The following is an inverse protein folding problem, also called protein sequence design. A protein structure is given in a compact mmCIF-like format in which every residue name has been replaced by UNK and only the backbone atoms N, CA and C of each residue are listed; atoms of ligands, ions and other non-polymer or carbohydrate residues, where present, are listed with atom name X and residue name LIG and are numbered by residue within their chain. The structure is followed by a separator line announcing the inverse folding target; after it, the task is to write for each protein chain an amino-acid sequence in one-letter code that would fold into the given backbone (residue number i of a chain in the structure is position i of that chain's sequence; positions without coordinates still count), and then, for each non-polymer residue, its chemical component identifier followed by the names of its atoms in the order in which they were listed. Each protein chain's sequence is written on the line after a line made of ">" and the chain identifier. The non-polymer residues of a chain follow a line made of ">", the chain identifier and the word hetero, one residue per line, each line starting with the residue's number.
data_IF_594452657763
#
_entry.id   IF_594452657763
#
_cell.length_a   1.000
_cell.length_b   1.000
_cell.length_c   1.000
_cell.angle_alpha   90.00
_cell.angle_beta   90.00
_cell.angle_gamma   90.00
#
_symmetry.space_group_name_H-M   'P 1'
#
loop_
_entity.id
_entity.type
_entity.pdbx_description
1 polymer ?
#
# COMPACT_ATOMS: atom_id res chain seq x y z
N UNK A 1 10.85 0.71 36.58
CA UNK A 1 10.33 2.05 35.94
C UNK A 1 9.62 1.29 34.76
N UNK A 2 9.96 0.61 33.96
CA UNK A 2 8.91 -0.55 33.17
C UNK A 2 7.94 -0.88 33.82
N UNK A 3 7.92 -1.60 34.50
CA UNK A 3 6.98 -2.21 35.43
C UNK A 3 5.73 -1.63 35.90
N UNK A 4 5.57 -0.60 35.56
CA UNK A 4 4.21 0.41 35.66
C UNK A 4 3.38 0.60 34.31
N UNK A 5 4.28 0.61 33.52
CA UNK A 5 3.40 0.23 32.15
C UNK A 5 2.80 -0.43 31.72
N UNK A 6 1.29 -0.44 31.91
CA UNK A 6 0.29 -1.15 31.35
C UNK A 6 -0.14 -1.42 30.23
N UNK A 7 0.57 -2.54 29.74
CA UNK A 7 0.62 -2.66 28.14
C UNK A 7 -0.36 -3.95 28.04
N UNK A 8 -2.10 -3.72 27.56
CA UNK A 8 -3.27 -4.69 27.70
C UNK A 8 -3.78 -4.54 26.20
N UNK A 9 -4.02 -5.77 26.14
CA UNK A 9 -4.92 -5.46 24.58
C UNK A 9 -5.81 -4.30 24.06
N UNK A 10 -6.18 -4.00 23.21
CA UNK A 10 -6.89 -3.15 22.93
C UNK A 10 -6.26 -1.79 22.86
N UNK A 11 -7.29 -0.40 22.64
CA UNK A 11 -6.34 0.81 22.58
C UNK A 11 -5.28 0.89 24.04
N UNK A 12 -4.39 1.53 23.97
CA UNK A 12 -4.17 1.94 24.81
C UNK A 12 -3.90 3.58 25.26
N UNK A 13 -5.09 3.35 26.97
CA UNK A 13 -5.34 4.39 27.62
C UNK A 13 -3.94 5.25 27.74
N UNK A 14 -2.76 4.74 28.33
CA UNK A 14 -1.79 5.35 29.02
C UNK A 14 -1.07 6.41 27.64
N UNK A 15 -1.20 5.60 26.36
CA UNK A 15 -0.45 6.32 25.45
C UNK A 15 -1.06 7.27 24.90
N UNK A 16 -2.71 7.24 24.25
CA UNK A 16 -3.52 8.14 23.82
C UNK A 16 -3.35 9.15 24.65
N UNK A 17 -3.77 9.02 26.30
CA UNK A 17 -3.28 10.52 27.53
C UNK A 17 -2.17 11.12 27.02
N UNK A 18 -0.84 10.31 26.68
CA UNK A 18 0.27 11.21 26.71
C UNK A 18 0.26 12.31 25.30
N UNK A 19 -0.23 11.28 23.76
CA UNK A 19 -0.49 11.97 23.37
C UNK A 19 -1.36 13.17 22.80
N UNK A 20 -2.45 12.87 23.49
CA UNK A 20 -3.70 14.16 24.02
C UNK A 20 -2.61 15.48 24.87
N UNK A 21 -1.76 15.29 25.52
CA UNK A 21 -1.00 16.40 25.62
C UNK A 21 0.26 16.94 25.20
N UNK A 22 0.83 15.89 24.18
CA UNK A 22 2.21 16.71 23.55
C UNK A 22 1.37 17.33 22.37
N UNK A 23 0.12 17.25 21.65
CA UNK A 23 -0.88 17.29 20.82
C UNK A 23 -1.30 18.53 20.89
N UNK A 24 -1.63 18.85 22.44
CA UNK A 24 -2.20 20.78 22.82
C UNK A 24 -1.01 21.55 22.07
N UNK A 25 0.04 20.92 22.41
CA UNK A 25 1.71 21.90 22.06
C UNK A 25 1.84 21.92 20.58
N UNK A 26 1.23 20.71 19.29
CA UNK A 26 1.53 20.75 17.95
C UNK A 26 1.14 21.71 17.22
N UNK A 27 1.19 22.48 16.17
CA UNK A 27 0.92 22.51 14.95
C UNK A 27 0.01 22.30 14.23
N UNK A 28 -1.03 22.75 13.58
CA UNK A 28 -1.98 22.01 12.90
C UNK A 28 -1.11 20.87 11.81
N UNK A 29 -0.58 21.22 11.10
CA UNK A 29 0.39 20.48 10.19
C UNK A 29 1.12 19.01 10.72
N UNK A 30 2.04 19.41 12.20
CA UNK A 30 1.95 18.56 12.87
C UNK A 30 1.33 16.95 13.76
N UNK A 31 -0.35 17.98 13.66
CA UNK A 31 -0.84 17.07 13.80
C UNK A 31 -2.08 16.15 12.75
N UNK A 32 -1.37 16.12 11.77
CA UNK A 32 -2.22 15.04 10.31
C UNK A 32 -1.30 14.42 10.45
N UNK A 33 -1.90 13.20 10.51
CA UNK A 33 -1.36 11.63 10.16
C UNK A 33 -2.59 10.47 9.29
N UNK A 34 -2.01 9.15 9.32
CA UNK A 34 -2.07 8.49 8.73
C UNK A 34 -2.21 6.79 9.91
N UNK A 35 -3.48 5.99 9.91
CA UNK A 35 -3.66 5.40 10.84
C UNK A 35 -3.14 4.15 9.91
N UNK A 36 -1.84 3.26 10.26
CA UNK A 36 -1.63 2.29 9.72
C UNK A 36 -1.88 1.03 10.82
N UNK A 37 -2.37 -0.14 10.01
CA UNK A 37 -2.88 -1.45 10.69
C UNK A 37 -2.20 -2.17 9.92
N UNK A 38 -1.89 -4.10 10.42
CA UNK A 38 -1.59 -4.64 9.48
C UNK A 38 -2.18 -5.76 11.05
N UNK A 39 -1.78 -7.14 9.80
CA UNK A 39 -2.03 -8.68 10.95
C UNK A 39 -0.43 -9.61 10.84
N UNK A 40 0.21 -9.46 12.32
CA UNK A 40 1.01 -10.11 12.92
C UNK A 40 0.86 -11.74 12.88
N UNK A 41 2.18 -12.54 11.95
CA UNK A 41 1.38 -14.08 12.69
C UNK A 41 2.50 -14.14 14.24
N UNK A 42 1.84 -14.87 14.79
CA UNK A 42 2.26 -15.10 16.53
C UNK A 42 2.63 -16.64 16.61
N UNK A 43 3.44 -17.48 17.02
CA UNK A 43 3.13 -18.73 17.32
C UNK A 43 2.44 -18.84 18.57
N UNK A 44 1.05 -19.86 18.73
CA UNK A 44 0.48 -19.81 19.41
C UNK A 44 0.94 -21.05 20.69
N UNK A 45 1.18 -19.90 22.01
CA UNK A 45 1.41 -20.50 23.09
C UNK A 45 0.69 -19.59 24.37
N UNK A 46 0.24 -20.69 25.03
CA UNK A 46 -0.13 -20.43 26.68
C UNK A 46 1.11 -19.71 27.40
N UNK A 47 0.90 -18.62 27.99
CA UNK A 47 2.13 -17.83 28.88
C UNK A 47 1.01 -17.71 29.81
N UNK A 48 1.88 -17.93 31.13
CA UNK A 48 1.26 -17.43 32.68
C UNK A 48 1.95 -16.18 33.01
N UNK A 49 1.07 -14.95 32.64
CA UNK A 49 2.18 -13.57 33.89
C UNK A 49 1.95 -13.83 35.20
N UNK A 50 3.02 -14.31 35.63
CA UNK A 50 2.56 -14.14 37.33
C UNK A 50 2.64 -12.89 38.38
N UNK A 51 2.93 -11.82 37.47
CA UNK A 51 2.47 -10.25 38.09
C UNK A 51 1.02 -9.83 38.13
N UNK A 52 0.73 -10.41 37.00
CA UNK A 52 -1.15 -10.19 36.86
C UNK A 52 -2.12 -11.07 36.91
N UNK A 53 -1.39 -12.02 37.20
CA UNK A 53 -2.38 -14.16 38.08
C UNK A 53 -3.07 -13.78 36.55
N UNK A 54 -2.12 -14.10 35.15
CA UNK A 54 -3.23 -14.06 34.19
C UNK A 54 -3.12 -15.14 32.84
N UNK A 55 -3.46 -16.11 32.46
CA UNK A 55 -3.12 -16.25 31.09
C UNK A 55 -3.77 -15.66 29.92
N UNK A 56 -2.26 -15.66 29.38
CA UNK A 56 -1.86 -14.51 27.80
C UNK A 56 -2.22 -15.80 26.75
N UNK A 57 -1.97 -15.38 25.31
CA UNK A 57 -2.44 -16.63 24.31
C UNK A 57 -3.75 -16.81 24.02
N UNK A 58 -4.22 -16.17 24.67
CA UNK A 58 -6.54 -16.60 23.75
C UNK A 58 -6.15 -15.13 23.48
N UNK A 59 -7.40 -15.66 21.97
CA UNK A 59 -8.24 -14.17 21.56
C UNK A 59 -9.20 -13.34 22.10
N UNK A 60 -8.47 -12.09 21.70
CA UNK A 60 -8.85 -10.92 22.52
C UNK A 60 -8.90 -9.63 21.80
N UNK A 61 -10.39 -9.67 20.98
CA UNK A 61 -10.68 -8.53 20.37
C UNK A 61 -11.37 -7.22 20.87
N UNK A 62 -12.84 -7.66 21.38
CA UNK A 62 -13.71 -6.97 22.41
C UNK A 62 -14.09 -8.27 23.15
N UNK A 63 -14.40 -9.05 23.33
CA UNK A 63 -14.18 -10.11 24.80
C UNK A 63 -12.87 -11.19 25.01
N UNK A 64 -12.46 -11.59 25.82
CA UNK A 64 -11.53 -12.58 25.62
C UNK A 64 -12.26 -14.01 25.32
N UNK A 65 -11.88 -15.08 24.31
CA UNK A 65 -12.50 -16.24 23.89
C UNK A 65 -11.57 -17.20 24.34
N UNK A 66 -12.25 -18.44 24.36
CA UNK A 66 -11.16 -19.74 24.95
C UNK A 66 -10.58 -20.49 23.39
N UNK A 67 -10.25 -19.63 22.58
CA UNK A 67 -9.43 -19.99 21.51
C UNK A 67 -7.78 -19.33 21.12
N UNK A 68 -6.84 -20.41 20.75
CA UNK A 68 -5.52 -20.02 20.71
C UNK A 68 -5.46 -18.60 19.56
N UNK A 69 -4.99 -17.38 20.20
CA UNK A 69 -4.34 -16.53 19.38
C UNK A 69 -3.06 -16.87 18.37
N UNK A 70 -3.11 -16.82 17.01
CA UNK A 70 -1.83 -17.34 15.75
C UNK A 70 -1.46 -16.16 15.70
N UNK A 71 -2.56 -14.51 15.71
CA UNK A 71 -2.06 -13.44 14.81
C UNK A 71 -2.33 -11.95 16.10
N UNK A 72 -1.80 -11.51 15.80
CA UNK A 72 -1.99 -9.54 16.37
C UNK A 72 -2.28 -9.03 15.03
N UNK A 73 -3.74 -8.17 15.32
CA UNK A 73 -3.59 -7.25 14.69
C UNK A 73 -2.97 -5.83 15.30
N UNK A 74 -2.67 -4.94 14.89
CA UNK A 74 -1.76 -3.85 15.23
C UNK A 74 -2.61 -2.83 14.45
N UNK A 75 -2.16 -1.50 15.65
CA UNK A 75 -2.76 -0.48 14.82
C UNK A 75 -1.60 1.00 15.14
N UNK A 76 -0.93 1.66 14.34
CA UNK A 76 0.14 2.55 14.11
C UNK A 76 0.07 3.65 13.76
N UNK A 77 -0.10 4.84 14.66
CA UNK A 77 -0.52 6.17 13.72
C UNK A 77 0.89 6.38 13.29
N UNK A 78 0.88 7.24 12.12
CA UNK A 78 2.27 7.92 11.45
C UNK A 78 1.80 9.08 11.02
N UNK A 79 2.73 10.29 11.64
CA UNK A 79 2.96 11.64 11.19
C UNK A 79 2.60 11.66 9.74
N UNK A 80 1.67 12.74 9.07
CA UNK A 80 1.21 12.57 7.25
C UNK A 80 2.68 13.81 7.06
N UNK A 81 2.87 14.86 7.65
CA UNK A 81 3.90 16.35 7.52
C UNK A 81 5.05 15.64 8.23
N UNK A 82 5.22 15.04 9.29
CA UNK A 82 6.28 15.21 10.13
C UNK A 82 6.48 13.95 10.57
N UNK A 83 7.59 13.24 10.56
CA UNK A 83 8.52 12.47 11.02
C UNK A 83 7.53 11.70 12.47
N UNK A 84 6.91 11.03 12.61
CA UNK A 84 6.47 10.52 13.89
C UNK A 84 5.88 9.54 13.61
N UNK A 85 5.74 8.18 14.92
CA UNK A 85 5.24 7.19 14.95
C UNK A 85 5.28 6.68 16.16
N UNK A 86 3.58 5.90 16.38
CA UNK A 86 3.46 5.70 17.56
C UNK A 86 2.48 4.39 17.46
N UNK A 87 2.93 2.95 17.92
CA UNK A 87 1.77 2.04 18.57
C UNK A 87 0.85 2.30 19.39
N UNK A 88 -0.56 2.76 18.99
CA UNK A 88 -1.79 2.86 19.40
C UNK A 88 -2.62 1.71 20.23
N UNK A 89 -2.70 0.88 19.77
CA UNK A 89 -3.66 -0.68 19.68
C UNK A 89 -3.08 -1.66 19.29
N UNK A 90 -3.10 -2.62 19.94
CA UNK A 90 -3.01 -4.16 19.58
C UNK A 90 -4.30 -5.49 19.79
N UNK A 91 -4.53 -6.14 19.17
CA UNK A 91 -5.53 -7.39 19.58
C UNK A 91 -4.92 -8.65 18.75
N UNK A 92 -5.44 -9.37 20.17
CA UNK A 92 -5.24 -10.87 19.51
C UNK A 92 -6.43 -11.63 18.74
N UNK A 93 -5.70 -12.38 17.56
CA UNK A 93 -6.93 -12.42 16.76
C UNK A 93 -6.18 -14.37 16.70
N UNK A 94 -7.41 -15.16 15.74
CA UNK A 94 -7.38 -16.33 15.31
C UNK A 94 -7.29 -16.07 13.95
N UNK A 95 -6.57 -16.36 13.15
CA UNK A 95 -6.62 -16.39 11.44
C UNK A 95 -6.79 -14.59 11.48
N UNK A 96 -7.51 -14.54 10.20
CA UNK A 96 -8.36 -13.20 9.76
C UNK A 96 -9.21 -12.90 10.71
N UNK A 97 -9.23 -11.60 11.12
CA UNK A 97 -10.35 -11.15 12.19
C UNK A 97 -11.35 -10.70 10.93
N UNK A 98 -12.48 -10.86 11.09
CA UNK A 98 -14.01 -10.54 10.58
C UNK A 98 -14.26 -9.06 10.37
N UNK A 99 -14.50 -9.09 8.97
CA UNK A 99 -15.16 -7.76 8.58
C UNK A 99 -15.82 -6.99 9.20
N UNK A 100 -16.69 -7.10 10.22
CA UNK A 100 -17.81 -6.67 10.78
C UNK A 100 -16.84 -6.47 12.56
N UNK A 101 -15.80 -7.13 12.90
CA UNK A 101 -15.01 -7.05 13.94
C UNK A 101 -14.55 -6.04 13.74
N UNK A 102 -13.44 -6.01 12.70
CA UNK A 102 -12.45 -5.13 12.24
C UNK A 102 -13.01 -3.62 11.89
N UNK A 103 -14.19 -3.69 12.08
CA UNK A 103 -15.03 -2.20 11.46
C UNK A 103 -15.23 -1.43 12.35
N UNK A 104 -15.98 -2.09 13.49
CA UNK A 104 -16.32 -1.87 15.13
C UNK A 104 -14.92 -1.09 15.52
N UNK A 105 -13.68 -1.84 15.64
CA UNK A 105 -12.01 -1.79 15.80
C UNK A 105 -11.45 -0.86 15.16
N UNK A 106 -11.96 -0.16 13.84
CA UNK A 106 -11.39 0.85 13.39
C UNK A 106 -12.42 1.98 13.65
N UNK A 107 -13.56 2.10 14.06
CA UNK A 107 -13.86 3.22 14.56
C UNK A 107 -13.92 3.55 15.89
N UNK A 108 -13.71 2.80 16.97
CA UNK A 108 -13.06 2.96 17.98
C UNK A 108 -11.25 3.45 17.89
N UNK A 109 -10.91 2.73 17.35
CA UNK A 109 -9.64 3.22 17.19
C UNK A 109 -9.36 4.98 16.74
N UNK A 110 -10.13 4.91 15.90
CA UNK A 110 -10.42 6.47 14.78
C UNK A 110 -10.64 7.58 15.79
N UNK A 111 -11.91 7.57 16.57
CA UNK A 111 -12.56 7.88 17.48
C UNK A 111 -11.36 8.40 18.41
N UNK A 112 -10.77 7.32 19.35
CA UNK A 112 -10.18 7.57 19.91
C UNK A 112 -8.61 8.92 19.44
N UNK A 113 -7.94 8.78 18.39
CA UNK A 113 -7.29 9.37 17.18
C UNK A 113 -7.83 10.60 17.96
N UNK A 114 -9.04 11.01 16.64
CA UNK A 114 -9.90 12.12 16.74
C UNK A 114 -10.05 12.83 17.90
N UNK A 115 -10.57 12.29 19.74
CA UNK A 115 -10.62 12.34 20.61
C UNK A 115 -9.28 13.75 21.52
N UNK A 116 -8.09 13.20 20.84
CA UNK A 116 -6.50 13.03 21.30
C UNK A 116 -6.22 14.62 20.86
N UNK A 117 -7.78 15.17 19.85
CA UNK A 117 -6.76 16.14 18.96
C UNK A 117 -5.95 15.76 17.70
N UNK A 118 -5.84 14.76 17.41
CA UNK A 118 -5.05 14.23 16.28
C UNK A 118 -5.96 14.75 14.55
N UNK A 119 -5.23 14.46 13.19
CA UNK A 119 -6.17 15.35 12.63
C UNK A 119 -5.41 13.71 11.67
N UNK A 120 -6.90 12.46 11.14
CA UNK A 120 -5.92 11.30 10.50
C UNK A 120 -6.82 11.79 9.31
N UNK A 121 -6.05 11.83 8.04
CA UNK A 121 -5.76 12.09 7.06
C UNK A 121 -6.32 10.43 5.78
N UNK A 122 -6.20 9.54 6.70
CA UNK A 122 -5.78 8.55 5.56
C UNK A 122 -5.70 7.47 6.79
N UNK A 123 -6.20 5.87 6.27
CA UNK A 123 -6.00 4.61 6.60
C UNK A 123 -5.66 4.03 5.68
N UNK A 124 -4.08 3.45 6.45
CA UNK A 124 -3.14 2.41 5.46
C UNK A 124 -3.11 0.98 5.87
N UNK A 125 -3.80 -0.24 4.89
CA UNK A 125 -3.60 -1.34 5.57
C UNK A 125 -3.20 -2.35 3.73
N UNK A 126 -2.93 -3.49 4.10
CA UNK A 126 -3.11 -4.73 3.34
C UNK A 126 -4.43 -4.78 2.44
N UNK A 127 -4.13 -6.03 1.88
CA UNK A 127 -5.24 -6.26 0.84
C UNK A 127 -6.36 -7.53 1.38
N UNK A 128 -6.40 -7.73 2.34
CA UNK A 128 -6.33 -9.23 3.31
C UNK A 128 -8.49 -9.19 2.57
N UNK A 129 -8.81 -10.09 2.42
CA UNK A 129 -10.26 -9.73 2.54
C UNK A 129 -11.23 -9.59 3.22
N UNK A 130 -10.47 -9.52 4.63
CA UNK A 130 -11.57 -9.28 5.80
C UNK A 130 -11.05 -7.77 5.74
N UNK A 131 -10.24 -7.31 5.68
CA UNK A 131 -9.81 -5.31 4.87
C UNK A 131 -11.05 -4.56 4.35
N UNK A 132 -10.76 -5.36 3.41
CA UNK A 132 -11.32 -5.18 1.97
C UNK A 132 -13.19 -5.30 2.24
N UNK A 133 -13.51 -6.07 3.06
CA UNK A 133 -14.88 -6.37 3.44
C UNK A 133 -15.27 -4.82 4.53
N UNK A 134 -14.37 -4.60 5.55
CA UNK A 134 -14.50 -3.87 6.18
C UNK A 134 -14.68 -2.30 5.69
N UNK A 135 -13.52 -1.90 4.78
CA UNK A 135 -13.55 -1.10 4.32
C UNK A 135 -14.88 -0.72 3.14
N UNK A 136 -15.20 -1.75 2.67
CA UNK A 136 -16.10 -1.48 1.76
C UNK A 136 -17.61 -0.93 2.79
N UNK A 137 -17.65 -1.93 3.85
CA UNK A 137 -18.93 -1.69 4.74
C UNK A 137 -18.62 -0.12 5.57
N UNK A 138 -17.73 0.22 5.79
CA UNK A 138 -17.87 1.51 5.83
C UNK A 138 -17.69 2.54 5.05
N UNK A 139 -17.43 2.60 3.73
CA UNK A 139 -18.08 3.81 2.60
C UNK A 139 -19.20 3.56 2.33
N UNK A 140 -19.82 2.12 2.50
CA UNK A 140 -21.38 1.73 2.21
C UNK A 140 -22.21 3.44 3.02
N UNK A 141 -21.60 2.70 4.64
CA UNK A 141 -21.99 3.45 5.52
C UNK A 141 -22.18 5.22 5.25
N UNK A 142 -20.51 5.64 4.72
CA UNK A 142 -20.77 7.58 4.75
C UNK A 142 -21.03 7.52 3.15
N UNK A 143 -21.25 6.57 2.21
CA UNK A 143 -22.07 7.31 0.77
C UNK A 143 -23.62 7.77 1.40
N UNK A 144 -24.21 6.25 2.61
CA UNK A 144 -25.71 6.53 2.43
C UNK A 144 -25.79 7.74 3.19
N UNK A 145 -24.83 8.43 4.80
CA UNK A 145 -24.67 9.97 5.21
C UNK A 145 -24.65 10.65 4.38
N UNK A 146 -23.88 11.03 3.10
CA UNK A 146 -23.42 11.90 2.47
C UNK A 146 -24.90 12.01 1.33
N UNK A 147 -25.58 10.94 1.10
CA UNK A 147 -26.97 11.35 0.09
C UNK A 147 -27.83 11.27 1.57
N UNK A 148 -28.18 11.36 2.44
CA UNK A 148 -29.11 12.01 3.27
C UNK A 148 -28.78 13.46 3.32
N UNK A 149 -27.58 13.95 3.32
CA UNK A 149 -26.78 15.08 3.48
C UNK A 149 -27.18 16.00 2.29
N UNK A 150 -27.66 15.41 1.39
CA UNK A 150 -27.25 16.28 0.00
C UNK A 150 -26.37 16.39 -0.71
N UNK A 151 -24.88 15.77 -0.43
CA UNK A 151 -23.82 15.89 -1.05
C UNK A 151 -23.50 14.76 -1.81
N UNK A 152 -22.35 14.98 -2.83
CA UNK A 152 -22.07 14.49 -3.70
C UNK A 152 -21.61 13.09 -3.02
N UNK A 153 -21.91 11.53 -3.22
CA UNK A 153 -20.85 10.77 -3.21
C UNK A 153 -19.45 10.64 -3.11
N UNK A 154 -18.42 10.57 -1.97
CA UNK A 154 -17.07 10.27 -2.83
C UNK A 154 -17.10 9.14 -2.25
N UNK A 155 -15.67 8.53 -2.54
CA UNK A 155 -14.74 7.33 -2.21
C UNK A 155 -13.45 7.82 -0.72
N UNK A 156 -13.96 8.19 0.20
CA UNK A 156 -13.47 8.22 1.48
C UNK A 156 -14.36 7.84 2.52
N UNK A 157 -14.00 7.52 3.63
CA UNK A 157 -14.55 6.78 4.84
C UNK A 157 -14.80 7.93 5.40
N UNK A 158 -15.73 8.19 5.95
CA UNK A 158 -16.20 9.63 7.64
C UNK A 158 -16.56 8.52 8.52
N UNK A 159 -15.29 9.08 9.88
CA UNK A 159 -16.00 8.22 11.31
C UNK A 159 -15.06 9.53 12.13
N UNK A 160 -16.23 9.57 13.05
CA UNK A 160 -16.16 10.71 13.73
C UNK A 160 -15.65 11.91 13.20
N UNK A 161 -16.50 12.56 12.35
CA UNK A 161 -16.50 13.90 11.54
C UNK A 161 -15.19 13.91 10.94
N UNK A 162 -14.35 12.65 10.63
CA UNK A 162 -13.16 13.01 9.86
C UNK A 162 -13.02 12.41 8.46
N UNK A 163 -13.02 12.52 7.67
CA UNK A 163 -13.11 12.02 6.56
C UNK A 163 -11.42 11.50 6.29
N UNK A 164 -11.63 10.30 5.82
CA UNK A 164 -10.42 9.51 5.86
C UNK A 164 -10.03 9.06 4.61
N UNK A 165 -9.25 9.26 3.62
CA UNK A 165 -8.66 7.99 2.12
C UNK A 165 -8.42 7.14 2.74
N UNK A 166 -8.53 5.76 1.76
CA UNK A 166 -8.11 4.56 1.88
C UNK A 166 -6.89 4.06 0.78
N UNK A 167 -6.34 3.71 1.40
CA UNK A 167 -4.34 3.00 0.63
C UNK A 167 -4.18 2.03 1.33
N UNK A 168 -4.03 1.34 0.49
CA UNK A 168 -3.60 -0.24 0.32
C UNK A 168 -2.21 0.17 -0.20
N UNK A 169 -1.25 -0.69 0.58
CA UNK A 169 0.16 -0.81 0.74
C UNK A 169 0.66 -1.19 -0.16
N UNK A 170 1.59 0.39 -0.97
CA UNK A 170 1.59 -0.01 -2.39
C UNK A 170 2.47 -1.54 -3.06
N UNK A 171 3.50 -2.09 -1.72
CA UNK A 171 4.33 -2.86 -1.75
C UNK A 171 3.40 -4.08 -2.19
N UNK A 172 2.05 -4.61 -1.05
CA UNK A 172 1.66 -5.60 -1.56
C UNK A 172 0.74 -5.49 -3.09
N UNK A 173 0.23 -4.49 -3.49
CA UNK A 173 -0.36 -4.24 -4.42
C UNK A 173 0.54 -4.49 -5.76
N UNK A 174 2.34 -4.20 -5.71
CA UNK A 174 3.00 -4.22 -6.72
C UNK A 174 3.60 -5.56 -7.26
N UNK A 175 3.42 -6.24 -5.55
CA UNK A 175 3.48 -8.25 -5.36
C UNK A 175 2.40 -8.58 -5.96
N UNK A 176 1.68 -8.53 -6.06
CA UNK A 176 0.07 -9.12 -6.63
C UNK A 176 0.02 -8.86 -8.06
N UNK A 177 0.27 -7.76 -8.14
CA UNK A 177 0.84 -7.72 -9.93
C UNK A 177 2.07 -8.48 -10.49
N UNK A 178 3.21 -8.58 -9.94
CA UNK A 178 4.04 -9.70 -10.45
C UNK A 178 3.52 -11.23 -10.21
N UNK A 179 2.45 -11.29 -9.50
CA UNK A 179 2.41 -12.89 -9.32
C UNK A 179 1.04 -13.17 -9.94
N UNK A 180 0.33 -12.33 -10.42
CA UNK A 180 -0.20 -12.29 -11.59
C UNK A 180 0.03 -12.02 -12.46
N UNK A 181 1.29 -11.50 -12.77
CA UNK A 181 2.45 -11.88 -14.73
C UNK A 181 2.59 -12.75 -14.62
N UNK A 182 3.15 -13.55 -13.64
CA UNK A 182 4.12 -15.07 -13.65
C UNK A 182 3.22 -15.47 -14.13
N UNK A 183 1.87 -15.82 -13.50
CA UNK A 183 0.78 -16.79 -13.81
C UNK A 183 -0.18 -16.80 -15.10
N UNK A 184 0.03 -15.03 -15.88
CA UNK A 184 -1.40 -14.85 -16.51
C UNK A 184 -0.63 -13.50 -17.55
N UNK A 185 -1.25 -13.76 -18.38
CA UNK A 185 -1.11 -12.70 -19.87
C UNK A 185 -1.64 -11.03 -19.32
N UNK A 186 -1.16 -9.99 -18.94
CA UNK A 186 -1.65 -8.83 -18.89
C UNK A 186 -2.05 -8.39 -20.39
N UNK A 187 -3.06 -7.78 -20.18
CA UNK A 187 -4.16 -6.80 -21.63
C UNK A 187 -4.11 -5.40 -21.29
N UNK A 188 -3.69 -4.67 -22.21
CA UNK A 188 -3.26 -3.58 -21.55
C UNK A 188 -3.66 -2.21 -23.00
N UNK A 189 -4.65 -1.62 -23.20
CA UNK A 189 -5.15 -0.84 -24.81
C UNK A 189 -5.05 -2.07 -25.33
N UNK A 190 -6.04 -3.55 -25.55
CA UNK A 190 -5.98 -4.17 -26.66
C UNK A 190 -5.24 -5.12 -26.63
N UNK A 191 -3.66 -4.59 -26.16
CA UNK A 191 -2.39 -5.28 -26.30
C UNK A 191 -1.77 -6.61 -25.01
N UNK A 192 -1.38 -7.70 -25.43
CA UNK A 192 -1.14 -8.78 -24.57
C UNK A 192 0.50 -8.47 -24.51
N UNK A 193 0.57 -8.58 -23.29
CA UNK A 193 2.36 -8.85 -22.56
C UNK A 193 2.05 -9.90 -21.88
N UNK A 194 3.53 -10.66 -21.74
CA UNK A 194 3.28 -12.02 -21.31
C UNK A 194 4.59 -11.90 -20.24
N UNK A 195 5.31 -12.72 -19.18
CA UNK A 195 6.20 -13.07 -18.61
C UNK A 195 6.96 -13.51 -19.08
N UNK A 196 6.82 -14.05 -20.43
CA UNK A 196 8.07 -14.42 -21.55
C UNK A 196 8.72 -13.11 -21.87
N UNK A 197 7.78 -12.17 -22.74
CA UNK A 197 8.94 -11.23 -23.01
C UNK A 197 9.94 -10.50 -21.58
N UNK A 198 9.82 -10.40 -20.45
CA UNK A 198 10.97 -10.35 -19.36
C UNK A 198 11.85 -11.33 -19.47
N UNK A 199 11.50 -12.48 -19.76
CA UNK A 199 12.38 -13.55 -19.86
C UNK A 199 13.61 -13.24 -21.23
N UNK A 200 12.88 -12.79 -22.13
CA UNK A 200 13.26 -12.75 -23.77
C UNK A 200 14.75 -11.76 -23.14
N UNK A 201 13.85 -10.34 -22.87
CA UNK A 201 15.21 -9.50 -22.61
C UNK A 201 15.74 -9.67 -21.53
N UNK A 202 15.82 -10.64 -20.32
CA UNK A 202 16.89 -10.85 -19.76
C UNK A 202 18.13 -11.64 -20.09
N UNK A 203 17.61 -12.81 -20.97
CA UNK A 203 18.55 -13.73 -21.74
C UNK A 203 18.94 -12.71 -22.93
N UNK A 204 18.52 -11.57 -23.37
CA UNK A 204 19.31 -10.85 -24.33
C UNK A 204 20.41 -9.91 -23.72
N UNK A 205 20.21 -9.33 -22.11
CA UNK A 205 20.91 -8.62 -21.67
C UNK A 205 21.92 -9.40 -20.71
N UNK A 206 21.97 -10.65 -20.38
CA UNK A 206 22.72 -11.49 -20.12
C UNK A 206 24.09 -11.98 -20.72
N UNK A 207 23.54 -12.34 -22.47
CA UNK A 207 24.34 -12.59 -23.41
C UNK A 207 25.06 -10.92 -23.86
N UNK A 208 24.72 -9.93 -23.35
CA UNK A 208 25.19 -8.66 -23.94
C UNK A 208 26.70 -8.48 -23.99
N UNK A 209 28.02 -8.47 -24.42
CA UNK A 209 29.36 -8.72 -24.16
C UNK A 209 29.91 -8.05 -23.54
N UNK A 210 29.58 -6.45 -23.49
CA UNK A 210 30.60 -5.37 -22.89
C UNK A 210 29.97 -5.04 -21.72
N UNK A 211 28.14 -4.96 -21.03
CA UNK A 211 28.22 -4.51 -19.86
C UNK A 211 26.17 -5.33 -20.08
N UNK A 212 26.09 -5.68 -18.84
CA UNK A 212 24.81 -5.67 -18.57
C UNK A 212 24.36 -4.31 -17.81
N UNK A 213 23.23 -3.57 -18.81
CA UNK A 213 22.37 -2.48 -18.55
C UNK A 213 21.53 -2.97 -17.31
N UNK A 214 20.58 -4.26 -17.24
CA UNK A 214 20.76 -4.88 -16.19
C UNK A 214 21.01 -5.25 -15.15
N UNK A 215 22.11 -4.95 -14.58
CA UNK A 215 22.94 -5.73 -13.90
C UNK A 215 22.33 -5.74 -12.29
N UNK A 216 20.94 -5.02 -11.78
CA UNK A 216 20.24 -5.10 -10.86
C UNK A 216 19.59 -6.66 -11.07
N UNK A 217 18.95 -6.80 -11.98
CA UNK A 217 18.59 -8.38 -12.52
C UNK A 217 19.64 -9.60 -11.87
N UNK A 218 18.71 -10.37 -11.33
CA UNK A 218 19.63 -11.81 -11.66
C UNK A 218 17.92 -12.59 -11.45
N UNK A 219 18.64 -14.13 -11.67
CA UNK A 219 17.94 -15.31 -11.74
C UNK A 219 17.12 -15.38 -11.01
N UNK A 220 16.72 -14.46 -9.18
CA UNK A 220 15.44 -14.70 -8.64
C UNK A 220 14.76 -13.41 -8.96
N UNK A 221 15.04 -12.61 -9.79
CA UNK A 221 13.71 -11.87 -10.38
C UNK A 221 13.10 -12.20 -11.16
N UNK A 222 13.14 -13.00 -12.20
CA UNK A 222 12.83 -13.18 -13.51
C UNK A 222 12.64 -14.83 -13.74
N UNK A 223 13.71 -15.41 -13.65
CA UNK A 223 12.83 -17.55 -13.32
C UNK A 223 11.83 -17.70 -12.86
N UNK A 224 11.06 -18.19 -13.17
CA UNK A 224 10.10 -18.53 -12.35
C UNK A 224 9.94 -19.37 -11.09
N UNK A 225 10.60 -20.29 -11.46
CA UNK A 225 11.30 -21.88 -10.22
C UNK A 225 12.76 -21.37 -9.36
N UNK A 226 13.24 -20.30 -9.63
CA UNK A 226 13.70 -19.45 -8.80
C UNK A 226 13.62 -18.06 -7.87
N UNK A 227 12.32 -17.60 -8.50
CA UNK A 227 11.60 -16.83 -7.72
C UNK A 227 10.87 -16.91 -6.18
N UNK A 228 11.54 -16.45 -5.28
CA UNK A 228 11.10 -16.25 -3.68
C UNK A 228 9.72 -15.74 -3.30
N UNK A 229 8.23 -15.76 -3.98
CA UNK A 229 7.41 -14.90 -4.07
C UNK A 229 7.26 -14.19 -2.50
N UNK A 230 7.41 -14.98 -1.64
CA UNK A 230 7.50 -13.92 -0.24
C UNK A 230 8.59 -13.08 -0.23
N UNK A 231 10.15 -12.98 -0.49
CA UNK A 231 10.76 -12.26 0.46
C UNK A 231 11.15 -11.07 -0.41
N UNK A 232 10.60 -10.22 -1.60
CA UNK A 232 11.24 -9.35 -2.07
C UNK A 232 9.94 -8.27 -2.63
N UNK A 233 10.34 -7.18 -2.28
CA UNK A 233 8.97 -5.98 -2.62
C UNK A 233 10.18 -5.50 -3.82
N UNK A 234 11.22 -5.09 -3.07
CA UNK A 234 12.36 -4.30 -3.96
C UNK A 234 13.18 -5.36 -5.55
N UNK A 235 12.65 -6.33 -5.41
CA UNK A 235 12.74 -7.46 -6.68
C UNK A 235 11.41 -7.09 -7.91
N UNK A 236 10.49 -6.87 -6.79
CA UNK A 236 9.18 -6.65 -8.01
C UNK A 236 9.44 -5.39 -8.65
N UNK A 237 9.82 -4.38 -7.43
CA UNK A 237 9.87 -2.93 -7.97
C UNK A 237 10.81 -2.88 -9.02
N UNK A 238 11.71 -3.75 -9.52
CA UNK A 238 13.32 -3.91 -9.62
C UNK A 238 12.88 -4.40 -11.20
N UNK A 239 11.82 -5.25 -11.29
CA UNK A 239 10.96 -5.55 -12.43
C UNK A 239 10.57 -4.93 -13.04
N UNK A 240 9.23 -4.59 -12.27
CA UNK A 240 8.88 -3.78 -13.10
C UNK A 240 9.62 -2.42 -13.59
N UNK A 241 10.35 -1.37 -12.71
CA UNK A 241 10.83 -0.64 -13.13
C UNK A 241 12.12 -0.98 -14.34
N UNK A 242 12.27 -1.93 -14.99
CA UNK A 242 12.07 -2.49 -15.93
C UNK A 242 11.70 -2.19 -17.06
N UNK A 243 10.36 -1.89 -16.80
CA UNK A 243 9.44 -1.63 -18.19
C UNK A 243 9.29 0.17 -17.57
N UNK A 244 9.77 1.03 -16.97
CA UNK A 244 9.92 2.27 -17.47
C UNK A 244 11.73 2.75 -17.49
N UNK A 245 13.27 1.89 -17.34
CA UNK A 245 14.39 2.44 -17.55
C UNK A 245 14.55 1.44 -18.86
N UNK A 246 14.47 2.42 -20.22
CA UNK A 246 15.33 2.49 -21.51
C UNK A 246 15.74 1.18 -22.27
N UNK A 247 15.52 -0.01 -22.28
CA UNK A 247 15.95 -0.90 -22.49
C UNK A 247 15.02 -0.81 -23.84
N UNK A 248 13.71 -1.24 -23.96
CA UNK A 248 12.47 -0.65 -25.21
C UNK A 248 13.40 0.09 -26.24
N UNK A 249 13.73 1.02 -25.48
CA UNK A 249 14.39 2.56 -26.66
C UNK A 249 15.64 2.14 -27.34
N UNK A 250 16.69 1.17 -27.17
CA UNK A 250 17.65 1.17 -27.27
C UNK A 250 16.99 -0.57 -28.99
N UNK A 251 16.01 -0.92 -28.71
CA UNK A 251 16.59 -2.07 -29.33
C UNK A 251 14.73 -1.75 -29.87
N UNK A 252 14.21 -1.19 -30.78
CA UNK A 252 12.83 -1.40 -31.42
C UNK A 252 12.73 -2.35 -32.28
N UNK A 253 12.72 -3.39 -32.08
CA UNK A 253 12.81 -4.59 -33.08
C UNK A 253 12.56 -5.80 -32.47
N UNK A 254 12.38 -5.93 -31.39
CA UNK A 254 11.83 -7.74 -30.93
C UNK A 254 10.68 -7.48 -30.14
N UNK A 255 9.99 -6.23 -29.20
CA UNK A 255 8.93 -6.11 -27.80
C UNK A 255 8.08 -5.44 -28.27
N UNK A 256 6.88 -5.55 -28.75
CA UNK A 256 5.40 -4.87 -29.52
C UNK A 256 5.16 -3.83 -28.24
N UNK A 257 4.47 -3.57 -29.43
CA UNK A 257 3.81 -2.17 -28.69
C UNK A 257 2.99 -1.50 -27.39
N UNK A 258 2.62 -2.95 -26.79
CA UNK A 258 2.32 -3.68 -25.68
C UNK A 258 3.07 -3.41 -23.88
N UNK A 259 4.04 -3.35 -24.01
CA UNK A 259 5.15 -2.69 -22.69
C UNK A 259 4.87 -1.65 -22.46
N UNK A 260 5.06 -0.46 -23.68
CA UNK A 260 5.19 1.16 -23.82
C UNK A 260 3.38 1.25 -23.04
N UNK A 261 2.55 0.74 -23.26
CA UNK A 261 1.35 1.19 -22.53
C UNK A 261 1.37 0.64 -21.00
N UNK A 262 2.16 0.21 -20.32
CA UNK A 262 2.56 0.05 -19.43
C UNK A 262 2.90 0.47 -18.62
N UNK A 263 4.19 1.66 -19.27
CA UNK A 263 4.85 2.51 -19.17
C UNK A 263 4.05 3.89 -18.36
N UNK A 264 2.92 4.25 -19.15
CA UNK A 264 2.55 5.18 -19.20
C UNK A 264 1.39 5.01 -17.66
N UNK A 265 0.64 4.29 -17.64
CA UNK A 265 -0.39 3.73 -15.93
C UNK A 265 0.92 3.34 -14.63
N UNK A 266 1.51 3.29 -15.06
CA UNK A 266 2.58 2.64 -13.76
C UNK A 266 3.63 4.20 -13.11
N UNK A 267 3.68 5.15 -14.25
CA UNK A 267 4.07 6.62 -13.79
C UNK A 267 3.61 7.12 -13.37
N UNK A 268 1.72 7.08 -13.58
CA UNK A 268 0.48 7.80 -12.99
C UNK A 268 0.56 7.44 -11.30
N UNK A 269 0.88 6.22 -10.94
CA UNK A 269 0.63 5.98 -9.88
C UNK A 269 1.87 6.02 -8.73
N UNK A 270 3.21 5.95 -9.56
CA UNK A 270 4.41 6.28 -8.59
C UNK A 270 4.65 8.14 -8.49
N UNK A 271 4.43 8.90 -9.06
CA UNK A 271 4.56 10.34 -9.26
C UNK A 271 3.63 11.05 -9.62
N UNK A 272 2.41 11.28 -9.13
CA UNK A 272 1.29 12.24 -9.20
C UNK A 272 1.99 13.71 -9.42
N UNK A 273 2.86 13.95 -8.63
CA UNK A 273 3.58 15.65 -8.42
C UNK A 273 4.75 15.08 -7.88
N UNK A 274 6.31 15.51 -8.66
CA UNK A 274 7.23 15.23 -8.46
C UNK A 274 7.96 15.92 -7.07
N UNK A 275 7.28 14.90 -5.75
CA UNK A 275 7.47 15.65 -4.40
C UNK A 275 8.10 14.48 -3.65
N UNK A 276 9.37 13.87 -4.20
CA UNK A 276 10.43 13.01 -2.96
C UNK A 276 11.45 14.01 -3.22
N UNK A 277 10.93 15.17 -2.25
CA UNK A 277 12.45 15.29 -1.65
C UNK A 277 13.65 14.48 -0.95
N UNK A 278 13.76 13.51 -1.07
CA UNK A 278 14.55 12.34 -0.91
C UNK A 278 15.72 11.50 -1.57
N UNK A 279 15.90 12.31 -2.79
CA UNK A 279 17.45 12.21 -3.10
C UNK A 279 18.03 13.57 -3.43
N UNK A 280 18.34 14.59 -2.51
CA UNK A 280 19.54 15.42 -2.91
C UNK A 280 20.68 14.90 -2.56
N UNK A 281 21.40 14.32 -3.17
CA UNK A 281 23.28 13.80 -3.48
C UNK A 281 23.30 14.57 -4.53
N UNK A 282 24.46 15.14 -4.82
CA UNK A 282 25.36 16.19 -5.27
C UNK A 282 25.93 16.37 -7.18
N UNK A 283 24.88 14.72 -7.42
CA UNK A 283 25.20 14.15 -8.46
C UNK A 283 24.06 14.57 -9.90
N UNK A 284 22.78 14.80 -9.55
CA UNK A 284 21.88 15.51 -10.07
C UNK A 284 22.27 16.80 -10.90
N UNK A 285 23.28 17.50 -10.71
CA UNK A 285 23.54 18.99 -11.43
C UNK A 285 23.93 19.05 -13.05
N UNK A 286 24.36 17.63 -13.22
CA UNK A 286 24.53 16.98 -14.53
C UNK A 286 23.49 16.77 -15.22
N UNK A 287 22.61 16.15 -14.47
CA UNK A 287 20.97 15.58 -15.31
C UNK A 287 20.24 16.73 -15.87
N UNK A 288 20.51 17.94 -14.99
CA UNK A 288 19.71 19.47 -15.08
C UNK A 288 19.90 19.85 -16.38
N UNK A 289 21.49 19.59 -17.23
CA UNK A 289 21.46 20.13 -18.28
C UNK A 289 20.85 19.73 -19.53
N UNK A 290 20.46 18.34 -19.59
CA UNK A 290 19.65 17.15 -20.66
C UNK A 290 17.87 17.40 -20.24
N UNK A 291 17.61 17.95 -19.26
CA UNK A 291 16.52 18.00 -19.08
C UNK A 291 15.15 19.49 -19.70
N UNK A 292 16.49 20.14 -19.76
CA UNK A 292 15.58 21.64 -20.33
C UNK A 292 15.40 21.65 -21.94
N UNK A 293 16.10 20.69 -22.27
CA UNK A 293 15.81 20.22 -24.20
C UNK A 293 15.06 19.28 -23.87
N UNK A 294 14.14 18.54 -23.11
CA UNK A 294 13.27 17.90 -22.81
C UNK A 294 11.98 18.51 -22.46
N UNK A 295 11.95 19.95 -22.01
CA UNK A 295 10.79 21.12 -21.69
C UNK A 295 10.40 21.23 -23.11
N UNK A 296 11.32 22.37 -24.13
CA UNK A 296 11.42 22.79 -25.54
C UNK A 296 10.79 21.92 -26.02
N UNK A 297 11.07 20.59 -26.34
CA UNK A 297 10.47 19.41 -26.74
C UNK A 297 8.75 19.22 -26.75
N UNK A 298 8.25 19.14 -25.65
CA UNK A 298 7.01 18.63 -24.74
C UNK A 298 6.34 19.96 -25.20
N UNK A 299 6.45 21.19 -25.49
CA UNK A 299 5.36 22.28 -25.62
C UNK A 299 4.42 22.01 -27.46
N UNK A 300 6.02 21.42 -27.87
CA UNK A 300 5.30 21.34 -29.52
C UNK A 300 4.58 20.18 -29.45
N UNK A 301 3.90 19.52 -28.76
CA UNK A 301 3.41 18.37 -29.17
C UNK A 301 1.71 18.54 -28.05
N UNK A 302 1.50 19.83 -27.18
CA UNK A 302 0.45 19.62 -26.43
C UNK A 302 -0.67 19.93 -27.07
N UNK A 303 -0.68 20.63 -28.44
CA UNK A 303 -1.54 21.42 -29.44
C UNK A 303 -2.82 20.79 -30.52
N UNK A 304 -2.57 19.27 -30.30
CA UNK A 304 -3.25 18.37 -30.63
C UNK A 304 -4.28 17.61 -29.77
N UNK A 305 -5.29 18.30 -30.13
CA UNK A 305 -6.60 17.11 -29.29
C UNK A 305 -6.89 16.69 -27.92
N UNK A 306 -7.43 16.99 -27.25
CA UNK A 306 -7.54 16.31 -25.94
C UNK A 306 -9.09 15.34 -26.06
N UNK A 307 -9.40 14.24 -26.32
CA UNK A 307 -10.42 13.57 -26.25
C UNK A 307 -10.59 12.39 -24.48
N UNK A 308 -11.16 12.82 -24.17
CA UNK A 308 -11.22 11.56 -22.72
C UNK A 308 -12.49 10.66 -22.88
N UNK A 309 -11.79 9.26 -22.82
CA UNK A 309 -12.74 8.35 -22.65
C UNK A 309 -12.04 6.91 -21.50
N UNK A 310 -13.04 7.23 -20.75
CA UNK A 310 -12.87 5.89 -19.52
C UNK A 310 -12.92 4.57 -20.24
N UNK A 311 -11.75 3.91 -19.08
CA UNK A 311 -11.88 2.31 -19.02
C UNK A 311 -12.77 1.57 -18.16
N UNK A 312 -13.61 1.17 -19.04
CA UNK A 312 -14.98 0.01 -18.66
C UNK A 312 -14.27 -1.50 -18.78
N UNK A 313 -14.01 -2.46 -17.33
CA UNK A 313 -13.53 -3.62 -17.33
C UNK A 313 -15.47 -4.23 -17.68
N UNK A 314 -15.71 -5.44 -18.45
CA UNK A 314 -16.31 -6.18 -18.30
C UNK A 314 -15.76 -7.50 -17.72
N UNK A 315 -16.76 -8.65 -17.34
CA UNK A 315 -16.67 -9.91 -17.27
C UNK A 315 -17.46 -10.67 -18.52
N UNK A 316 -16.70 -11.10 -18.96
CA UNK A 316 -17.14 -12.26 -19.74
C UNK A 316 -17.33 -13.74 -19.34
N UNK A 317 -18.52 -14.39 -19.11
CA UNK A 317 -18.89 -15.88 -18.34
C UNK A 317 -19.01 -16.18 -20.00
N UNK A 318 -17.84 -17.44 -19.90
CA UNK A 318 -18.18 -18.82 -20.74
C UNK A 318 -19.49 -19.70 -20.55
N UNK A 319 -20.12 -19.67 -21.05
CA UNK A 319 -21.31 -20.72 -21.84
C UNK A 319 -20.62 -22.04 -22.54
N UNK A 320 -20.57 -23.07 -21.90
CA UNK A 320 -20.82 -24.48 -21.68
C UNK A 320 -21.63 -25.06 -23.04
N UNK A 321 -21.06 -25.80 -24.01
CA UNK A 321 -21.33 -26.09 -24.79
C UNK A 321 -21.82 -27.92 -24.12
#
# INVERSE_FOLDING_TARGET
>A
MVAKLKVETGISPQVFALIKKEVATWDEKKKMCSVVFDEMSLEAALIYDKNKDSINGFVELNEKKNEFADHALVFMLRGAVYKWQQPVAFYYCQGATSGMQLKSILKDVISAVVECGLKPIAVICDQGSAFQSAIKSLRDDTKRDQILANQEPDDTITISGANLSIIYDPSHLIKGIRNNFLNKDIIIDGEISKWRDIMDVYETDCNHTEARLLHKLNDQHVIPDKIKKMKYEKIAAAVLAMQCMGYFRIWGAVAKESVASIRYGFRAIYDPSGSTCLVKSKRMARIRRNLQYWWDWLEDRTAGSCSSRHAVIRRIDAKKS
#
